data_IF_494524970915
#
_entry.id   IF_494524970915
#
_cell.length_a   1.000
_cell.length_b   1.000
_cell.length_c   1.000
_cell.angle_alpha   90.00
_cell.angle_beta   90.00
_cell.angle_gamma   90.00
#
_symmetry.space_group_name_H-M   'P 1'
#
loop_
_entity.id
_entity.type
_entity.pdbx_description
1 polymer ?
#
# COMPACT_ATOMS: atom_id res chain seq x y z
N UNK A 1 -15.80 17.92 -49.72
CA UNK A 1 -16.63 18.45 -48.47
C UNK A 1 -16.53 17.53 -47.14
N UNK A 2 -16.41 16.41 -47.09
CA UNK A 2 -16.63 15.23 -45.87
C UNK A 2 -16.46 15.27 -44.43
N UNK A 3 -15.16 16.07 -44.08
CA UNK A 3 -13.95 15.84 -43.11
C UNK A 3 -14.69 16.59 -42.26
N UNK A 4 -15.87 17.39 -42.37
CA UNK A 4 -16.57 18.33 -41.14
C UNK A 4 -17.72 17.59 -40.70
N UNK A 5 -18.19 16.43 -41.22
CA UNK A 5 -19.32 15.93 -40.87
C UNK A 5 -18.75 14.73 -39.50
N UNK A 6 -17.61 14.18 -40.23
CA UNK A 6 -17.05 13.12 -39.33
C UNK A 6 -17.10 14.14 -38.09
N UNK A 7 -16.54 14.94 -38.02
CA UNK A 7 -16.05 15.84 -36.13
C UNK A 7 -17.00 16.57 -35.57
N UNK A 8 -18.22 17.14 -36.22
CA UNK A 8 -19.45 17.13 -35.95
C UNK A 8 -20.21 15.79 -34.91
N UNK A 9 -20.01 14.52 -35.85
CA UNK A 9 -20.81 13.68 -34.94
C UNK A 9 -19.74 13.26 -34.24
N UNK A 10 -18.30 13.32 -33.92
CA UNK A 10 -17.23 13.09 -32.87
C UNK A 10 -17.76 13.89 -31.74
N UNK A 11 -17.77 14.95 -31.99
CA UNK A 11 -18.24 16.19 -30.59
C UNK A 11 -19.80 15.89 -30.35
N UNK A 12 -20.38 15.43 -30.82
CA UNK A 12 -21.76 15.12 -30.45
C UNK A 12 -22.23 14.28 -29.43
N UNK A 13 -21.16 12.97 -30.03
CA UNK A 13 -20.96 11.76 -29.67
C UNK A 13 -20.20 12.00 -28.01
N UNK A 14 -19.18 12.37 -28.31
CA UNK A 14 -18.42 12.99 -26.93
C UNK A 14 -19.44 13.61 -26.05
N UNK A 15 -19.84 14.43 -26.63
CA UNK A 15 -21.07 15.29 -25.47
C UNK A 15 -22.10 14.70 -24.80
N UNK A 16 -22.96 13.43 -25.87
CA UNK A 16 -23.70 12.71 -24.97
C UNK A 16 -23.99 11.89 -24.11
N UNK A 17 -22.18 11.90 -24.32
CA UNK A 17 -21.45 10.59 -23.13
C UNK A 17 -21.15 11.64 -21.46
N UNK A 18 -20.97 12.67 -21.63
CA UNK A 18 -21.07 13.74 -20.95
C UNK A 18 -22.23 13.72 -19.74
N UNK A 19 -23.11 13.91 -20.81
CA UNK A 19 -24.84 14.32 -20.82
C UNK A 19 -25.31 13.21 -19.43
N UNK A 20 -24.97 11.79 -19.56
CA UNK A 20 -25.76 10.81 -19.24
C UNK A 20 -24.40 10.58 -17.96
N UNK A 21 -23.45 11.17 -17.93
CA UNK A 21 -22.27 10.86 -16.52
C UNK A 21 -23.45 11.89 -15.04
N UNK A 22 -24.15 13.16 -15.67
CA UNK A 22 -24.44 14.03 -14.83
C UNK A 22 -25.95 13.79 -14.48
N UNK A 23 -26.84 12.69 -15.38
CA UNK A 23 -27.83 12.34 -14.95
C UNK A 23 -28.08 10.91 -13.87
N UNK A 24 -27.18 10.19 -13.86
CA UNK A 24 -26.94 9.05 -13.13
C UNK A 24 -25.88 9.52 -11.58
N UNK A 25 -25.82 10.86 -11.74
CA UNK A 25 -25.14 11.21 -10.65
C UNK A 25 -25.09 12.43 -9.92
N UNK A 26 -27.11 12.55 -9.72
CA UNK A 26 -27.93 13.48 -8.75
C UNK A 26 -29.08 12.82 -8.01
N UNK A 27 -28.81 11.58 -7.54
CA UNK A 27 -29.38 11.01 -6.23
C UNK A 27 -27.86 9.84 -5.87
N UNK A 28 -26.70 10.60 -5.15
CA UNK A 28 -26.00 10.58 -4.12
C UNK A 28 -25.06 11.97 -4.13
N UNK A 29 -25.81 12.94 -2.75
CA UNK A 29 -25.57 13.94 -2.77
C UNK A 29 -24.24 14.25 -1.81
N UNK A 30 -23.30 14.56 -2.39
CA UNK A 30 -21.98 15.44 -1.50
C UNK A 30 -20.87 14.33 -1.24
N UNK A 31 -20.31 14.10 -1.89
CA UNK A 31 -18.87 13.74 -1.76
C UNK A 31 -17.82 14.55 -1.94
N UNK A 32 -17.57 15.33 -1.31
CA UNK A 32 -16.52 16.46 -0.84
C UNK A 32 -15.41 15.13 -0.83
N UNK A 33 -13.99 15.64 -1.47
CA UNK A 33 -12.71 15.00 -1.18
C UNK A 33 -12.62 14.63 -0.06
N UNK A 34 -12.82 13.48 0.60
CA UNK A 34 -12.57 13.03 1.98
C UNK A 34 -11.61 12.47 1.73
N UNK A 35 -10.49 13.08 1.91
CA UNK A 35 -9.19 12.40 2.58
C UNK A 35 -9.87 11.39 3.83
N UNK A 36 -9.55 9.78 3.21
CA UNK A 36 -10.04 9.33 3.87
C UNK A 36 -9.09 8.92 5.59
N UNK A 37 -8.89 10.18 6.41
CA UNK A 37 -9.32 9.85 7.85
C UNK A 37 -10.33 9.11 8.49
N UNK A 38 -10.18 7.45 7.76
CA UNK A 38 -10.42 6.69 8.60
C UNK A 38 -9.58 6.38 10.25
N UNK A 39 -9.69 7.29 11.13
CA UNK A 39 -8.62 7.10 11.96
C UNK A 39 -9.45 7.81 13.47
N UNK A 40 -10.89 7.73 13.61
CA UNK A 40 -11.85 8.11 14.93
C UNK A 40 -12.52 7.23 15.00
N UNK A 41 -12.59 6.13 14.75
CA UNK A 41 -13.62 4.63 15.65
C UNK A 41 -12.99 3.86 16.18
N UNK A 42 -12.10 3.52 16.37
CA UNK A 42 -11.62 2.23 17.34
C UNK A 42 -11.01 2.09 18.51
N UNK A 43 -10.90 2.09 19.59
CA UNK A 43 -10.38 2.14 20.68
C UNK A 43 -9.97 0.43 21.31
N UNK A 44 -9.66 -0.52 20.03
CA UNK A 44 -9.13 -1.65 20.40
C UNK A 44 -8.91 -2.33 19.12
N UNK A 45 -8.55 -1.53 17.88
CA UNK A 45 -8.10 -2.17 16.41
C UNK A 45 -6.46 -1.84 16.74
N UNK A 46 -6.08 -3.52 16.25
CA UNK A 46 -4.49 -3.75 16.30
C UNK A 46 -4.22 -2.68 15.39
N UNK A 47 -2.95 -2.24 15.44
CA UNK A 47 -2.41 -1.30 14.68
C UNK A 47 -1.23 -2.67 14.11
N UNK A 48 -1.51 -3.00 12.93
CA UNK A 48 -0.96 -4.14 12.07
C UNK A 48 0.77 -3.73 11.35
N UNK A 49 -0.17 -2.20 11.01
CA UNK A 49 1.59 -1.40 10.31
C UNK A 49 2.22 -0.76 11.61
N UNK A 50 2.30 -0.32 12.37
CA UNK A 50 2.92 -0.32 13.37
C UNK A 50 3.69 -1.66 13.34
N UNK A 51 2.75 -2.64 13.87
CA UNK A 51 3.47 -3.86 14.22
C UNK A 51 4.23 -4.67 13.45
N UNK A 52 3.93 -4.33 12.29
CA UNK A 52 5.27 -4.79 11.08
C UNK A 52 6.42 -4.30 11.07
N UNK A 53 5.85 -2.78 11.52
CA UNK A 53 7.25 -1.49 11.10
C UNK A 53 8.28 -1.88 12.43
N UNK A 54 7.60 -2.50 13.68
CA UNK A 54 8.13 -2.69 14.85
C UNK A 54 8.75 -3.89 14.50
N UNK A 55 8.45 -4.67 13.58
CA UNK A 55 9.06 -6.04 14.14
C UNK A 55 10.40 -5.73 12.57
N UNK A 56 10.45 -5.12 11.91
CA UNK A 56 11.12 -4.54 10.75
C UNK A 56 12.36 -4.12 11.52
N UNK A 57 11.88 -2.95 12.77
CA UNK A 57 13.10 -2.48 13.20
C UNK A 57 13.51 -3.04 13.82
N UNK A 58 13.29 -4.09 14.47
CA UNK A 58 13.47 -4.66 15.41
C UNK A 58 14.88 -5.87 15.13
N UNK A 59 14.07 -6.45 14.07
CA UNK A 59 14.96 -7.10 13.74
C UNK A 59 16.15 -5.95 13.05
N UNK A 60 16.15 -5.32 12.76
CA UNK A 60 17.38 -4.27 11.75
C UNK A 60 18.00 -3.80 12.87
N UNK A 61 17.50 -3.60 14.44
CA UNK A 61 18.87 -3.52 15.44
C UNK A 61 19.78 -4.96 15.79
N UNK A 62 19.09 -5.72 15.57
CA UNK A 62 19.95 -6.80 15.62
C UNK A 62 20.89 -7.64 14.25
N UNK A 63 20.34 -7.10 12.88
CA UNK A 63 20.72 -7.87 11.55
C UNK A 63 21.11 -6.41 10.84
N UNK A 64 21.54 -6.11 9.88
CA UNK A 64 21.42 -4.85 9.17
C UNK A 64 20.58 -5.39 8.30
N UNK A 65 19.57 -5.41 7.77
CA UNK A 65 18.53 -5.60 6.63
C UNK A 65 18.61 -4.41 5.15
N UNK A 66 18.76 -5.15 4.30
CA UNK A 66 18.77 -4.35 2.97
C UNK A 66 17.65 -3.48 2.67
N UNK A 67 16.77 -2.33 1.98
CA UNK A 67 15.45 -2.64 1.77
C UNK A 67 15.40 -3.46 0.56
N UNK A 68 16.08 -3.74 -0.22
CA UNK A 68 15.57 -4.99 -0.91
C UNK A 68 15.14 -5.98 -0.61
N UNK A 69 16.33 -6.33 0.97
CA UNK A 69 15.49 -7.44 1.46
C UNK A 69 14.01 -7.53 2.66
N UNK A 70 14.08 -6.31 2.95
CA UNK A 70 12.81 -5.85 3.44
C UNK A 70 11.76 -5.87 2.80
N UNK A 71 11.70 -5.60 1.26
CA UNK A 71 10.78 -5.51 0.12
C UNK A 71 10.61 -6.84 -0.42
N UNK A 72 11.63 -7.42 -0.72
CA UNK A 72 11.09 -9.38 -0.78
C UNK A 72 10.89 -9.73 0.40
N UNK A 73 10.81 -9.63 1.45
CA UNK A 73 10.32 -10.31 2.40
C UNK A 73 9.29 -10.21 2.60
N UNK A 74 8.51 -8.67 2.81
CA UNK A 74 7.17 -8.41 2.55
C UNK A 74 6.14 -9.27 1.62
N UNK A 75 7.22 -8.80 0.06
CA UNK A 75 6.39 -9.78 -0.85
C UNK A 75 6.44 -11.10 -1.00
N UNK A 76 7.38 -12.03 -0.15
CA UNK A 76 6.76 -12.97 -0.15
C UNK A 76 6.07 -13.38 0.98
N UNK A 77 5.15 -12.80 2.06
CA UNK A 77 4.23 -12.85 2.48
C UNK A 77 2.94 -12.70 1.99
N UNK A 78 3.17 -11.54 0.90
CA UNK A 78 1.66 -11.38 0.57
C UNK A 78 1.77 -12.53 -1.00
N UNK A 79 2.37 -13.07 -1.42
CA UNK A 79 2.49 -14.18 -2.40
C UNK A 79 2.36 -15.46 -2.02
N UNK A 80 2.27 -15.95 -0.89
CA UNK A 80 2.73 -17.34 0.08
C UNK A 80 4.88 -17.75 -0.61
N UNK A 81 5.50 -16.61 -1.05
CA UNK A 81 6.75 -17.38 -1.73
C UNK A 81 7.68 -17.11 -0.75
N UNK A 82 8.55 -18.16 -0.47
CA UNK A 82 10.03 -18.13 -0.15
C UNK A 82 11.22 -17.46 -0.52
N UNK A 83 11.37 -16.54 0.18
CA UNK A 83 12.87 -15.31 -0.09
C UNK A 83 14.21 -16.31 -0.80
N UNK A 84 14.89 -16.07 -1.81
CA UNK A 84 16.61 -16.39 -1.29
C UNK A 84 17.15 -16.11 -0.44
N UNK A 85 17.28 -14.99 0.25
CA UNK A 85 18.38 -14.63 1.36
C UNK A 85 17.95 -15.40 2.67
N UNK A 86 18.38 -15.63 3.24
CA UNK A 86 17.89 -16.34 4.85
C UNK A 86 17.77 -15.06 5.64
N UNK A 87 18.16 -13.93 5.56
CA UNK A 87 18.04 -12.49 6.27
C UNK A 87 16.40 -12.65 5.61
N UNK A 88 16.02 -12.55 4.42
CA UNK A 88 14.60 -12.39 3.97
C UNK A 88 13.91 -12.95 4.35
N UNK A 89 14.53 -14.45 4.48
CA UNK A 89 13.28 -15.44 5.00
C UNK A 89 13.09 -15.41 6.75
N UNK A 90 13.97 -15.06 7.35
CA UNK A 90 14.02 -14.96 9.19
C UNK A 90 12.87 -13.84 8.50
N UNK A 91 13.26 -12.54 8.45
CA UNK A 91 12.00 -11.62 8.29
C UNK A 91 10.52 -11.74 7.98
N UNK A 92 10.88 -12.42 6.80
CA UNK A 92 9.46 -12.85 6.14
C UNK A 92 8.61 -13.77 7.61
N UNK A 93 9.24 -14.69 8.26
CA UNK A 93 8.76 -15.38 9.05
C UNK A 93 8.21 -15.05 10.23
N UNK A 94 9.20 -14.14 10.87
CA UNK A 94 8.53 -13.20 11.37
C UNK A 94 7.42 -11.95 11.64
N UNK A 95 7.04 -12.03 10.44
CA UNK A 95 5.95 -10.94 9.36
C UNK A 95 5.12 -11.94 9.43
N UNK A 96 4.97 -13.07 9.21
CA UNK A 96 4.14 -14.01 8.78
C UNK A 96 3.33 -14.32 10.37
N UNK A 97 4.52 -14.45 10.95
CA UNK A 97 4.01 -14.66 13.06
C UNK A 97 2.75 -13.91 13.06
N UNK A 98 3.27 -12.68 13.02
CA UNK A 98 2.27 -11.14 13.28
C UNK A 98 0.61 -11.32 12.28
N UNK A 99 0.68 -12.10 11.40
CA UNK A 99 -1.03 -12.34 10.86
C UNK A 99 -1.27 -13.74 10.94
N UNK A 100 -0.39 -14.27 11.81
CA UNK A 100 -1.10 -15.60 12.66
C UNK A 100 -1.78 -15.56 13.70
N UNK A 101 -1.61 -14.79 14.26
CA UNK A 101 -2.10 -13.93 15.84
C UNK A 101 -3.72 -13.78 15.64
N UNK A 102 -4.31 -14.02 16.85
CA UNK A 102 -5.52 -14.22 16.70
C UNK A 102 -6.29 -12.43 17.03
N UNK A 103 -5.10 -11.20 17.03
CA UNK A 103 -5.62 -10.31 17.36
C UNK A 103 -5.59 -9.48 15.66
N UNK A 104 -5.07 -9.98 15.09
CA UNK A 104 -4.78 -9.95 13.64
C UNK A 104 -5.61 -10.05 12.32
N UNK A 105 -6.38 -9.63 11.58
CA UNK A 105 -7.19 -9.81 10.64
C UNK A 105 -6.27 -10.33 9.67
N UNK A 106 -6.48 -11.13 8.53
CA UNK A 106 -5.75 -11.37 7.29
C UNK A 106 -5.94 -10.16 6.70
N UNK A 107 -7.00 -9.93 6.38
CA UNK A 107 -6.97 -8.92 5.64
C UNK A 107 -6.32 -7.41 5.53
N UNK A 108 -6.59 -7.03 6.92
CA UNK A 108 -5.95 -6.14 7.55
C UNK A 108 -4.22 -5.97 7.55
N UNK A 109 -3.84 -7.41 7.67
CA UNK A 109 -1.95 -7.96 7.49
C UNK A 109 -1.44 -7.63 6.30
N UNK A 110 -2.53 -8.55 5.23
CA UNK A 110 -2.28 -7.59 3.49
C UNK A 110 -2.14 -6.66 3.00
N UNK A 111 -3.08 -5.69 3.36
CA UNK A 111 -3.36 -4.51 3.42
C UNK A 111 -2.08 -3.55 3.76
N UNK A 112 -1.59 -3.97 5.30
CA UNK A 112 -0.58 -3.55 5.89
C UNK A 112 0.77 -3.20 5.07
N UNK A 113 0.75 -5.29 4.66
CA UNK A 113 2.07 -5.18 3.63
C UNK A 113 2.29 -4.99 2.24
N UNK A 114 0.91 -4.34 1.89
CA UNK A 114 0.83 -4.02 0.09
C UNK A 114 1.34 -2.26 0.58
N UNK A 115 0.41 -1.60 1.71
CA UNK A 115 0.71 -0.15 2.03
C UNK A 115 2.59 -0.07 2.11
N UNK A 116 3.23 -0.88 3.08
CA UNK A 116 4.57 -1.04 3.07
C UNK A 116 5.57 -1.31 1.76
N UNK A 117 5.26 -1.99 1.39
CA UNK A 117 5.39 -2.27 -0.30
C UNK A 117 5.78 -1.14 -1.10
N UNK A 118 4.43 -0.67 -1.00
CA UNK A 118 4.24 0.57 -2.02
C UNK A 118 5.47 1.56 -1.14
N UNK A 119 4.78 2.03 -0.25
CA UNK A 119 6.47 2.93 0.96
C UNK A 119 7.66 3.21 0.62
N UNK A 120 8.29 1.36 0.42
CA UNK A 120 9.15 1.36 0.44
C UNK A 120 9.90 0.97 -1.12
N UNK A 121 9.08 0.98 -2.16
CA UNK A 121 9.44 1.24 -3.48
C UNK A 121 9.53 2.76 -3.90
N UNK A 122 8.48 3.35 -3.13
CA UNK A 122 8.47 5.12 -3.31
C UNK A 122 9.93 5.42 -2.62
N UNK A 123 10.26 4.94 -1.61
CA UNK A 123 11.48 5.48 -0.90
C UNK A 123 13.03 4.86 -1.06
N UNK A 124 12.57 3.64 -1.66
CA UNK A 124 13.56 3.17 -3.15
C UNK A 124 15.13 4.08 -3.03
N UNK A 125 16.03 4.28 -2.86
CA UNK A 125 16.71 5.25 -3.47
C UNK A 125 18.38 3.99 -3.56
N UNK A 126 18.77 4.39 -5.07
CA UNK A 126 19.83 3.34 -5.72
C UNK A 126 20.64 3.70 -5.30
N UNK A 127 21.26 5.12 -4.87
CA UNK A 127 22.33 5.06 -4.06
C UNK A 127 22.65 5.59 -2.45
N UNK A 128 21.32 4.95 -1.67
CA UNK A 128 21.12 3.97 0.11
C UNK A 128 20.45 3.24 0.12
N UNK A 129 20.63 1.69 0.19
CA UNK A 129 20.25 0.58 0.02
C UNK A 129 19.39 -0.10 1.43
N UNK A 130 19.43 1.41 2.29
CA UNK A 130 18.87 1.71 3.62
C UNK A 130 18.09 2.77 4.12
N UNK A 131 18.10 3.23 2.66
CA UNK A 131 16.92 4.58 2.80
C UNK A 131 14.84 4.13 3.46
N UNK A 132 15.04 3.18 3.02
CA UNK A 132 13.53 2.81 3.40
C UNK A 132 13.82 2.45 4.91
N UNK A 133 14.47 1.62 5.37
CA UNK A 133 14.41 1.35 6.72
C UNK A 133 14.59 2.38 7.32
N UNK A 134 15.50 3.55 7.18
CA UNK A 134 15.56 4.87 7.92
C UNK A 134 14.72 5.47 8.27
N UNK A 135 13.92 5.33 6.85
CA UNK A 135 12.39 6.09 6.94
C UNK A 135 11.81 5.48 8.01
N UNK A 136 11.42 4.27 7.87
CA UNK A 136 10.75 3.55 8.94
C UNK A 136 11.31 3.80 10.70
N UNK A 137 12.28 4.25 10.63
CA UNK A 137 13.25 4.08 11.75
C UNK A 137 12.55 5.55 12.38
N UNK A 138 12.51 6.76 11.79
CA UNK A 138 11.97 8.03 11.77
C UNK A 138 10.61 7.64 12.05
N UNK A 139 9.83 7.36 11.32
CA UNK A 139 8.36 7.20 11.61
C UNK A 139 7.71 6.51 12.85
N UNK A 140 9.13 5.70 13.26
CA UNK A 140 8.43 4.86 14.51
C UNK A 140 9.13 5.40 16.20
N UNK A 141 9.90 6.91 15.68
CA UNK A 141 10.65 7.41 16.91
C UNK A 141 9.98 8.54 17.25
#
# INVERSE_FOLDING_TARGET
MAKNDNLKQKLKAADRRRSRRTASQADSSGAAIAFCDDDSASTNSVDVTGLCVAEILKMNGKQSFRDSEVITAMRSCLNAGTPSSSEAQLLSQRLNAIGKRDDVSEKRFRDALQSLVKSGLDHRNEDNDSAFVQFLAVLAS
#
